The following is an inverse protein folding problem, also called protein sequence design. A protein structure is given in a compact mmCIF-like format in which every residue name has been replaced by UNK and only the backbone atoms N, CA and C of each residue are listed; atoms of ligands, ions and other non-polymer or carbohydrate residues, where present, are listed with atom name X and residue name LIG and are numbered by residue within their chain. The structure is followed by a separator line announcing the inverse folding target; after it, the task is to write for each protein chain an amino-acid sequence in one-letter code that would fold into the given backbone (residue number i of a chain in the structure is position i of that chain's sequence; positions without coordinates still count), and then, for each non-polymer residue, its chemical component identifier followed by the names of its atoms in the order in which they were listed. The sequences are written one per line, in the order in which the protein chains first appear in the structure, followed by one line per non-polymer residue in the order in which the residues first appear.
data_IF_914793815881
#
_entry.id   IF_914793815881
#
_cell.length_a   1.000
_cell.length_b   1.000
_cell.length_c   1.000
_cell.angle_alpha   90.00
_cell.angle_beta   90.00
_cell.angle_gamma   90.00
#
_symmetry.space_group_name_H-M   'P 1'
#
loop_
_entity.id
_entity.type
_entity.pdbx_description
1 polymer ?
#
# COMPACT_ATOMS: atom_id res chain seq x y z
N UNK A 1 -16.04 -5.87 -34.85
CA UNK A 1 -15.72 -5.85 -33.19
C UNK A 1 -14.33 -4.33 -34.05
N UNK A 2 -14.46 -3.12 -33.21
CA UNK A 2 -13.31 -2.28 -33.45
C UNK A 2 -11.97 -2.60 -32.81
N UNK A 3 -10.80 -2.57 -33.50
CA UNK A 3 -9.90 -3.03 -32.63
C UNK A 3 -9.43 -2.38 -31.38
N UNK A 4 -8.93 -2.97 -30.40
CA UNK A 4 -8.68 -2.68 -29.38
C UNK A 4 -7.53 -1.47 -29.04
N UNK A 5 -8.07 -0.05 -28.87
CA UNK A 5 -6.84 0.79 -28.86
C UNK A 5 -5.62 0.46 -27.52
N UNK A 6 -4.68 0.00 -27.85
CA UNK A 6 -3.27 -0.41 -26.69
C UNK A 6 -2.38 0.76 -26.83
N UNK A 7 -2.68 2.15 -27.13
CA UNK A 7 -1.62 3.12 -27.08
C UNK A 7 -2.07 3.31 -25.57
N UNK A 8 -0.66 3.99 -25.16
CA UNK A 8 -1.04 4.76 -23.63
C UNK A 8 -0.71 5.91 -23.91
N UNK A 9 -1.74 6.54 -22.97
CA UNK A 9 -2.15 7.99 -23.12
C UNK A 9 -1.97 8.46 -21.78
N UNK A 10 -1.57 8.16 -20.46
CA UNK A 10 -0.46 9.08 -19.48
C UNK A 10 0.37 7.81 -19.06
N UNK A 11 1.51 9.08 -18.81
CA UNK A 11 2.42 8.33 -17.77
C UNK A 11 2.68 9.32 -16.69
N UNK A 12 2.74 8.51 -15.75
CA UNK A 12 3.16 9.40 -13.96
C UNK A 12 4.69 9.42 -14.28
N UNK A 13 5.15 10.81 -13.90
CA UNK A 13 6.61 10.53 -13.86
C UNK A 13 6.98 9.86 -12.53
N UNK A 14 8.41 9.69 -12.39
CA UNK A 14 9.22 8.94 -11.67
C UNK A 14 8.99 10.17 -10.03
N UNK A 15 9.20 9.54 -8.89
CA UNK A 15 8.90 10.05 -7.88
C UNK A 15 7.54 10.93 -7.57
N UNK A 16 6.46 11.25 -8.85
CA UNK A 16 5.20 11.78 -8.47
C UNK A 16 4.47 11.06 -7.85
N UNK A 17 3.17 11.39 -7.50
CA UNK A 17 2.09 10.78 -6.77
C UNK A 17 1.00 10.00 -7.46
N UNK A 18 1.61 9.14 -7.99
CA UNK A 18 0.33 8.42 -8.85
C UNK A 18 -1.13 8.36 -8.55
N UNK A 19 -1.18 8.54 -7.09
CA UNK A 19 -2.95 9.30 -6.54
C UNK A 19 -3.20 10.39 -6.74
N UNK A 20 -2.69 11.57 -7.50
CA UNK A 20 -2.75 12.26 -8.06
C UNK A 20 -3.90 12.33 -9.54
N UNK A 21 -3.67 11.31 -10.34
CA UNK A 21 -4.09 10.94 -11.69
C UNK A 21 -5.37 10.63 -11.87
N UNK A 22 -5.57 9.72 -10.49
CA UNK A 22 -7.10 9.11 -10.81
C UNK A 22 -8.04 10.42 -10.12
N UNK A 23 -7.19 11.66 -9.90
CA UNK A 23 -8.60 12.71 -9.35
C UNK A 23 -8.20 12.92 -7.90
N UNK A 24 -7.68 12.26 -7.17
CA UNK A 24 -8.06 12.53 -5.67
C UNK A 24 -7.28 13.83 -5.01
N UNK A 25 -7.85 14.40 -4.07
CA UNK A 25 -6.98 15.96 -3.69
C UNK A 25 -6.04 15.59 -3.35
N UNK A 26 -4.92 16.59 -2.89
CA UNK A 26 -3.82 16.83 -2.95
C UNK A 26 -3.61 16.21 -1.57
N UNK A 27 -4.20 16.68 -0.58
CA UNK A 27 -4.50 16.20 0.63
C UNK A 27 -4.69 14.33 0.78
N UNK A 28 -5.95 13.87 0.83
CA UNK A 28 -6.18 12.75 0.17
C UNK A 28 -4.67 12.07 -0.76
N UNK A 29 -4.59 12.28 -1.71
CA UNK A 29 -3.59 11.57 -2.63
C UNK A 29 -1.87 11.71 -1.79
N UNK A 30 -1.60 12.50 -0.83
CA UNK A 30 -0.56 12.97 -0.01
C UNK A 30 -0.73 11.34 1.25
N UNK A 31 -2.01 11.46 1.51
CA UNK A 31 -2.50 10.58 3.07
C UNK A 31 -1.76 8.67 2.27
N UNK A 32 -2.70 8.34 1.29
CA UNK A 32 -2.39 7.32 0.23
C UNK A 32 -1.00 7.25 -0.13
N UNK A 33 -0.18 8.11 -0.66
CA UNK A 33 1.14 7.58 -0.89
C UNK A 33 1.96 7.48 0.19
N UNK A 34 1.71 8.09 1.61
CA UNK A 34 1.88 7.93 2.92
C UNK A 34 1.79 6.19 3.62
N UNK A 35 0.87 6.07 3.50
CA UNK A 35 -0.06 4.69 3.55
C UNK A 35 0.96 3.22 3.03
N UNK A 36 1.02 3.82 1.79
CA UNK A 36 1.45 2.80 0.92
C UNK A 36 2.91 2.33 0.48
N UNK A 37 3.68 3.65 0.96
CA UNK A 37 5.07 3.47 1.36
C UNK A 37 5.43 2.55 2.74
N UNK A 38 4.61 3.17 3.64
CA UNK A 38 4.55 2.37 5.53
C UNK A 38 4.15 0.77 4.86
N UNK A 39 3.28 0.75 4.32
CA UNK A 39 2.56 -0.75 3.96
C UNK A 39 4.01 -1.42 3.41
N UNK A 40 4.37 -0.80 2.44
CA UNK A 40 5.50 -1.63 1.35
C UNK A 40 6.47 -1.71 2.35
N UNK A 41 7.37 -1.24 3.14
CA UNK A 41 8.11 -1.00 4.05
C UNK A 41 7.85 -2.01 5.51
N UNK A 42 6.80 -2.17 5.98
CA UNK A 42 6.28 -3.23 6.75
C UNK A 42 6.13 -4.64 6.19
N UNK A 43 5.90 -4.38 5.15
CA UNK A 43 5.81 -5.88 4.52
C UNK A 43 6.74 -6.70 3.93
N UNK A 44 7.52 -5.73 3.51
CA UNK A 44 9.14 -5.97 3.08
C UNK A 44 9.98 -6.34 4.74
N UNK A 45 9.48 -6.11 5.63
CA UNK A 45 10.47 -6.55 6.61
C UNK A 45 10.06 -7.32 7.57
N UNK A 46 8.62 -7.74 7.45
CA UNK A 46 7.74 -9.13 7.36
C UNK A 46 8.56 -10.44 6.75
N UNK A 47 9.05 -10.11 5.39
CA UNK A 47 9.13 -11.19 4.79
C UNK A 47 10.71 -11.27 4.84
N UNK A 48 11.55 -10.51 5.09
CA UNK A 48 12.98 -10.15 5.48
C UNK A 48 13.08 -11.07 7.36
N UNK A 49 12.09 -11.11 8.06
CA UNK A 49 12.20 -12.18 8.73
C UNK A 49 12.04 -13.54 8.92
N UNK A 50 11.09 -13.81 7.68
CA UNK A 50 10.76 -14.79 7.58
C UNK A 50 10.33 -15.99 8.34
N UNK A 51 9.39 -14.82 9.19
CA UNK A 51 8.36 -15.22 9.96
C UNK A 51 6.97 -15.42 9.46
N UNK A 52 5.94 -16.44 9.73
CA UNK A 52 4.52 -16.85 9.11
C UNK A 52 3.65 -15.46 10.02
N UNK A 53 2.50 -15.17 9.36
CA UNK A 53 1.46 -14.14 9.59
C UNK A 53 1.64 -14.34 10.88
N UNK A 54 1.15 -15.60 11.60
CA UNK A 54 0.72 -16.27 13.19
C UNK A 54 2.00 -15.46 14.05
N UNK A 55 3.39 -15.59 13.81
CA UNK A 55 4.42 -15.09 14.47
C UNK A 55 4.69 -13.72 14.62
N UNK A 56 4.48 -12.91 13.47
CA UNK A 56 4.46 -11.48 13.52
C UNK A 56 2.97 -10.83 14.23
N UNK A 57 1.98 -11.47 14.08
CA UNK A 57 1.04 -11.31 15.02
C UNK A 57 0.86 -11.07 16.48
N UNK A 58 1.68 -11.90 16.96
CA UNK A 58 2.47 -12.42 18.30
C UNK A 58 3.30 -11.17 18.58
N UNK A 59 4.48 -10.91 17.62
CA UNK A 59 5.01 -10.26 17.88
C UNK A 59 4.80 -8.77 18.10
N UNK A 60 4.08 -8.54 17.19
CA UNK A 60 3.17 -6.81 16.78
C UNK A 60 2.02 -6.79 17.49
N UNK A 61 1.78 -7.65 18.57
CA UNK A 61 0.26 -7.47 19.07
C UNK A 61 -0.27 -6.88 18.55
N UNK A 62 -0.51 -7.86 17.08
CA UNK A 62 -2.05 -7.03 16.47
C UNK A 62 -2.48 -8.31 15.78
N UNK A 63 -4.01 -8.24 15.53
CA UNK A 63 -4.72 -9.73 15.07
C UNK A 63 -4.20 -9.97 13.42
N UNK A 64 -3.92 -11.58 13.30
CA UNK A 64 -3.92 -12.26 12.45
C UNK A 64 -4.53 -11.08 10.46
N UNK A 65 -5.74 -10.95 10.93
CA UNK A 65 -6.12 -10.50 9.89
C UNK A 65 -5.59 -8.84 9.38
N UNK A 66 -5.03 -8.25 10.70
CA UNK A 66 -4.53 -7.13 10.01
C UNK A 66 -3.34 -7.39 9.47
N UNK A 67 -2.37 -8.14 9.96
CA UNK A 67 -1.30 -8.69 9.20
C UNK A 67 -1.22 -8.81 7.93
N UNK A 68 -2.15 -9.61 7.81
CA UNK A 68 -2.86 -10.25 6.47
C UNK A 68 -3.06 -8.93 5.57
N UNK A 69 -4.04 -7.60 5.62
CA UNK A 69 -3.92 -6.58 5.31
C UNK A 69 -2.88 -5.83 4.68
N UNK A 70 -1.72 -5.76 5.77
CA UNK A 70 -0.58 -5.43 5.22
C UNK A 70 -0.06 -5.64 4.46
N UNK A 71 -0.11 -7.15 4.37
CA UNK A 71 1.08 -8.07 3.40
C UNK A 71 -0.06 -7.89 2.02
N UNK A 72 -1.31 -7.70 1.89
CA UNK A 72 -1.79 -7.63 0.71
C UNK A 72 -1.89 -6.15 0.17
N UNK A 73 -1.29 -4.88 1.14
CA UNK A 73 -1.44 -3.65 0.68
C UNK A 73 -2.71 -2.88 0.35
N UNK A 74 -3.52 -3.53 1.32
CA UNK A 74 -4.90 -3.04 2.03
C UNK A 74 -4.75 -2.01 2.83
N UNK A 75 -5.23 -0.73 2.28
CA UNK A 75 -4.61 0.34 3.41
C UNK A 75 -6.21 1.03 4.09
N UNK A 76 -7.22 0.01 3.87
CA UNK A 76 -8.36 0.65 4.23
C UNK A 76 -8.58 -0.01 5.78
N UNK A 77 -8.89 0.65 6.58
CA UNK A 77 -8.88 0.34 8.34
C UNK A 77 -7.20 0.86 8.54
N UNK A 78 -6.41 1.17 8.28
CA UNK A 78 -4.96 2.15 8.80
C UNK A 78 -5.23 3.23 8.44
N UNK A 79 -4.90 3.63 9.63
CA UNK A 79 -4.22 5.15 9.69
C UNK A 79 -3.26 5.52 9.53
N UNK A 80 -2.24 6.68 9.37
CA UNK A 80 -0.83 6.76 9.37
C UNK A 80 -0.17 6.34 10.60
N UNK A 81 -0.71 7.45 11.67
CA UNK A 81 -0.53 6.66 12.77
C UNK A 81 -0.95 5.03 13.63
N UNK A 82 -1.29 4.41 12.62
CA UNK A 82 -1.33 3.15 12.77
C UNK A 82 -0.08 2.23 12.84
N UNK A 83 0.11 3.00 11.18
CA UNK A 83 2.08 2.14 10.86
C UNK A 83 2.72 2.79 10.95
N UNK A 84 3.16 3.66 11.90
CA UNK A 84 4.11 4.04 12.49
C UNK A 84 4.68 3.49 14.04
#
# INVERSE_FOLDING_TARGET
MSPIDTSITHITETDANIFEDPGFDKIEARKLKIKAELMCQLSEWIKGKRLDQEAVSKLLHVTRPRISNVMRGEPSGFTIDTLL
#
